data_IF_881393598355
#
_entry.id   IF_881393598355
#
_cell.length_a   1.000
_cell.length_b   1.000
_cell.length_c   1.000
_cell.angle_alpha   90.00
_cell.angle_beta   90.00
_cell.angle_gamma   90.00
#
_symmetry.space_group_name_H-M   'P 1'
#
loop_
_entity.id
_entity.type
_entity.pdbx_description
1 polymer ?
#
# COMPACT_ATOMS: atom_id res chain seq x y z
N UNK A 1 -24.40 -19.47 9.75
CA UNK A 1 -22.93 -19.08 10.34
C UNK A 1 -22.52 -17.88 9.67
N UNK A 2 -22.72 -17.54 10.45
CA UNK A 2 -21.81 -15.83 9.52
C UNK A 2 -20.23 -15.78 9.67
N UNK A 3 -20.03 -15.78 8.84
CA UNK A 3 -18.21 -15.60 8.67
C UNK A 3 -18.01 -14.21 8.77
N UNK A 4 -17.48 -14.34 10.42
CA UNK A 4 -16.57 -12.45 10.69
C UNK A 4 -15.56 -12.57 9.83
N UNK A 5 -16.29 -11.82 8.84
CA UNK A 5 -14.67 -11.47 7.77
C UNK A 5 -14.02 -10.30 8.71
N UNK A 6 -12.87 -10.96 9.25
CA UNK A 6 -11.58 -10.68 9.53
C UNK A 6 -11.17 -9.34 9.03
N UNK A 7 -11.08 -8.46 10.11
CA UNK A 7 -10.90 -6.99 9.29
C UNK A 7 -9.72 -6.70 8.42
N UNK A 8 -9.35 -5.69 7.41
CA UNK A 8 -7.93 -6.32 6.63
C UNK A 8 -7.07 -5.89 7.59
N UNK A 9 -6.05 -6.56 7.75
CA UNK A 9 -4.57 -5.62 8.53
C UNK A 9 -3.40 -5.49 7.59
N UNK A 10 -2.72 -4.58 7.90
CA UNK A 10 -1.69 -4.58 7.26
C UNK A 10 -0.17 -3.87 8.20
N UNK A 11 0.89 -4.29 8.13
CA UNK A 11 1.94 -3.97 9.15
C UNK A 11 3.28 -4.09 8.06
N UNK A 12 4.39 -3.37 8.67
CA UNK A 12 5.50 -3.72 7.94
C UNK A 12 6.48 -3.89 9.31
N UNK A 13 7.44 -5.35 9.01
CA UNK A 13 8.40 -5.80 9.63
C UNK A 13 10.19 -5.87 9.30
N UNK A 14 10.70 -4.86 10.08
CA UNK A 14 11.98 -4.47 9.70
C UNK A 14 11.95 -4.01 8.15
N UNK A 15 10.95 -2.84 7.91
CA UNK A 15 11.45 -2.32 6.74
C UNK A 15 12.43 -1.50 6.66
N UNK A 16 13.56 -1.78 5.55
CA UNK A 16 14.20 -0.70 5.05
C UNK A 16 13.88 -0.51 3.46
N UNK A 17 14.12 0.59 3.43
CA UNK A 17 13.45 1.53 2.02
C UNK A 17 14.93 2.36 1.34
N UNK A 18 15.43 1.75 -0.03
CA UNK A 18 16.17 3.08 -0.83
C UNK A 18 15.35 2.75 -2.18
N UNK A 19 16.35 4.18 -3.21
CA UNK A 19 15.73 3.76 -4.65
C UNK A 19 17.00 3.42 -5.47
N UNK A 20 17.83 2.24 -4.65
CA UNK A 20 19.39 2.66 -5.29
C UNK A 20 20.49 3.23 -4.73
N UNK A 21 19.87 4.17 -3.77
CA UNK A 21 20.86 4.58 -3.32
C UNK A 21 20.80 4.63 -1.38
N UNK A 22 21.76 5.67 -0.75
CA UNK A 22 21.30 5.97 0.97
C UNK A 22 20.01 5.28 0.82
N UNK A 23 20.08 4.58 2.15
CA UNK A 23 18.49 4.06 3.03
C UNK A 23 17.61 5.38 3.37
N UNK A 24 16.38 5.14 3.07
CA UNK A 24 15.63 6.85 3.19
C UNK A 24 14.70 6.50 4.67
N UNK A 25 14.45 4.58 4.96
CA UNK A 25 13.77 4.18 5.77
C UNK A 25 14.64 3.36 6.43
N UNK A 26 14.66 3.11 7.88
CA UNK A 26 15.57 1.73 7.82
C UNK A 26 15.20 0.97 9.29
N UNK A 27 14.87 -0.06 9.20
CA UNK A 27 14.57 -0.94 9.96
C UNK A 27 12.80 -1.21 10.58
N UNK A 28 12.29 0.01 10.16
CA UNK A 28 11.07 0.33 10.48
C UNK A 28 9.76 -0.94 10.43
N UNK A 29 9.60 -0.90 11.76
CA UNK A 29 8.14 -1.37 11.93
C UNK A 29 6.43 -1.20 12.19
N UNK A 30 6.04 -1.41 11.72
CA UNK A 30 4.10 -0.48 11.81
C UNK A 30 3.45 -1.35 11.47
N UNK A 31 2.33 -1.39 12.60
CA UNK A 31 0.84 -1.69 12.27
C UNK A 31 -0.10 -0.45 12.21
N UNK A 32 -0.55 -1.17 11.11
CA UNK A 32 -2.12 0.19 10.48
C UNK A 32 -3.17 -0.84 11.37
N UNK A 33 -3.70 -0.50 12.29
CA UNK A 33 -5.41 -0.79 13.18
C UNK A 33 -6.21 -0.96 12.06
N UNK A 34 -6.53 -2.55 11.93
CA UNK A 34 -7.92 -2.40 10.93
C UNK A 34 -9.00 -1.13 12.08
N UNK A 35 -10.08 -0.65 10.79
CA UNK A 35 -10.95 0.17 11.08
C UNK A 35 -11.20 1.88 11.64
N UNK A 36 -9.40 1.68 11.66
CA UNK A 36 -8.43 2.86 12.08
C UNK A 36 -8.15 3.64 10.96
N UNK A 37 -8.11 5.36 11.36
CA UNK A 37 -7.18 5.98 10.56
C UNK A 37 -5.99 6.53 11.03
N UNK A 38 -5.07 5.53 10.01
CA UNK A 38 -3.43 5.93 10.74
C UNK A 38 -2.88 7.04 9.77
N UNK A 39 -1.93 8.06 10.70
CA UNK A 39 -1.90 9.09 10.24
C UNK A 39 -0.39 9.52 9.88
N UNK A 40 0.33 9.39 8.88
CA UNK A 40 2.24 9.63 8.50
C UNK A 40 2.41 10.84 8.91
N UNK A 41 3.15 11.78 10.11
CA UNK A 41 3.72 12.80 9.95
C UNK A 41 5.02 13.16 9.70
N UNK A 42 5.38 13.86 9.20
CA UNK A 42 7.27 13.71 9.25
C UNK A 42 7.18 15.49 8.46
N UNK A 43 8.56 16.03 8.20
CA UNK A 43 9.63 17.08 7.08
C UNK A 43 9.12 16.37 5.76
N UNK A 44 9.04 17.55 4.80
CA UNK A 44 9.71 17.17 3.24
C UNK A 44 10.83 16.18 3.20
N UNK A 45 10.59 14.99 2.59
CA UNK A 45 11.83 14.39 1.97
C UNK A 45 12.23 13.28 3.59
N UNK A 46 11.41 13.14 4.83
CA UNK A 46 11.40 11.90 5.45
C UNK A 46 11.16 10.84 4.84
N UNK A 47 10.71 10.23 3.75
CA UNK A 47 10.51 9.16 3.57
C UNK A 47 8.75 8.71 3.41
N UNK A 48 8.07 9.51 3.32
CA UNK A 48 6.61 9.18 3.67
C UNK A 48 5.67 8.48 2.58
N UNK A 49 6.01 9.40 1.18
CA UNK A 49 5.71 8.61 0.26
C UNK A 49 6.39 7.41 -0.22
N UNK A 50 7.66 7.41 0.30
CA UNK A 50 8.52 6.26 0.05
C UNK A 50 7.93 4.73 0.82
N UNK A 51 7.27 4.96 1.91
CA UNK A 51 6.54 4.20 2.93
C UNK A 51 5.63 4.03 2.73
N UNK A 52 4.56 4.98 1.56
CA UNK A 52 3.38 4.24 1.33
C UNK A 52 3.59 3.67 0.12
N UNK A 53 4.21 3.88 -0.77
CA UNK A 53 4.59 3.08 -2.15
C UNK A 53 5.44 1.52 -1.53
N UNK A 54 6.02 1.66 -0.78
CA UNK A 54 5.97 0.01 0.00
C UNK A 54 5.03 -0.52 0.60
N UNK A 55 4.37 -0.24 1.17
CA UNK A 55 3.00 -0.98 1.65
C UNK A 55 2.22 -1.00 0.55
N UNK A 56 2.01 0.03 -0.54
CA UNK A 56 1.28 -0.22 -1.63
C UNK A 56 1.91 -1.19 -2.60
N UNK A 57 2.87 -1.95 -2.27
CA UNK A 57 3.84 -3.43 -3.44
C UNK A 57 4.11 -1.95 -4.38
N UNK A 58 4.53 -0.92 -4.03
CA UNK A 58 5.09 -0.11 -5.05
C UNK A 58 6.79 -0.01 -5.43
N UNK A 59 7.10 -0.23 -3.95
CA UNK A 59 8.47 -0.19 -3.90
C UNK A 59 8.97 -1.37 -3.46
N UNK A 60 9.76 -1.93 -3.91
CA UNK A 60 10.17 -3.46 -2.89
C UNK A 60 11.19 -2.57 -1.86
N UNK A 61 11.05 -3.34 -0.94
CA UNK A 61 12.18 -3.10 0.12
C UNK A 61 13.42 -3.55 -0.16
N UNK A 62 14.97 -3.21 0.37
CA UNK A 62 16.38 -3.64 0.41
C UNK A 62 15.86 -4.75 1.42
N UNK A 63 15.28 -5.04 2.78
CA UNK A 63 15.21 -5.32 3.85
C UNK A 63 13.77 -5.55 4.43
N UNK A 64 13.44 -6.64 5.17
CA UNK A 64 11.94 -6.65 5.93
C UNK A 64 10.86 -7.18 5.06
N UNK A 65 9.89 -6.86 5.68
CA UNK A 65 8.50 -7.64 5.02
C UNK A 65 7.38 -6.24 4.66
N UNK A 66 6.18 -5.86 4.02
CA UNK A 66 5.31 -5.91 3.94
C UNK A 66 3.91 -7.36 3.88
N UNK A 67 3.33 -7.42 5.48
CA UNK A 67 2.40 -8.16 5.69
C UNK A 67 0.99 -7.46 5.09
N UNK A 68 0.46 -8.37 4.41
CA UNK A 68 -1.16 -8.04 4.23
C UNK A 68 -2.13 -9.07 5.12
N UNK A 69 -3.41 -9.40 5.25
CA UNK A 69 -3.94 -9.78 5.97
C UNK A 69 -2.91 -11.53 6.22
N UNK A 70 -2.01 -10.96 7.35
CA UNK A 70 -0.99 -12.38 7.57
C UNK A 70 -0.40 -12.84 6.76
N UNK A 71 -0.07 -12.54 5.35
CA UNK A 71 1.26 -13.36 4.50
C UNK A 71 2.06 -11.63 4.09
N UNK A 72 3.16 -12.19 3.54
CA UNK A 72 3.77 -10.91 2.72
C UNK A 72 3.10 -10.88 1.39
N UNK A 73 3.52 -9.30 1.31
CA UNK A 73 2.03 -8.67 0.29
C UNK A 73 2.62 -9.15 -1.34
N UNK A 74 3.83 -9.19 -1.38
CA UNK A 74 4.77 -10.00 -2.59
C UNK A 74 4.19 -11.68 -3.20
N UNK A 75 4.15 -12.11 -2.00
CA UNK A 75 3.95 -13.33 -2.13
C UNK A 75 2.40 -13.80 -2.80
N UNK A 76 1.33 -12.85 -2.54
CA UNK A 76 0.07 -12.65 -3.03
C UNK A 76 -0.18 -12.59 -4.42
N UNK A 77 -1.14 -12.86 -5.15
CA UNK A 77 -1.87 -12.91 -6.22
C UNK A 77 -1.81 -11.12 -6.58
N UNK A 78 -1.23 -10.81 -7.84
CA UNK A 78 -1.42 -9.24 -7.78
C UNK A 78 -3.23 -9.21 -7.54
N UNK A 79 -3.63 -10.11 -8.04
CA UNK A 79 -5.46 -9.48 -8.44
C UNK A 79 -6.15 -9.35 -7.02
N UNK A 80 -5.60 -10.12 -5.78
CA UNK A 80 -5.93 -10.62 -4.99
C UNK A 80 -5.52 -9.39 -3.93
N UNK A 81 -4.04 -8.80 -3.94
CA UNK A 81 -3.63 -7.65 -3.10
C UNK A 81 -4.66 -6.41 -3.54
N UNK A 82 -4.89 -6.27 -5.53
CA UNK A 82 -5.72 -5.53 -5.85
C UNK A 82 -7.12 -5.01 -5.51
N UNK A 83 -7.64 -6.10 -4.60
CA UNK A 83 -8.83 -6.10 -4.21
C UNK A 83 -9.27 -5.46 -2.86
N UNK A 84 -7.86 -5.59 -2.00
CA UNK A 84 -7.54 -5.17 -0.54
C UNK A 84 -6.89 -4.18 -0.62
N UNK A 85 -6.03 -3.68 -1.10
CA UNK A 85 -5.56 -2.39 -1.11
C UNK A 85 -5.63 -1.17 -2.45
N UNK A 86 -5.71 -0.08 -1.83
CA UNK A 86 -5.82 1.21 -3.40
C UNK A 86 -5.34 2.29 -3.00
N UNK A 87 -4.42 3.08 -3.58
CA UNK A 87 -3.38 4.03 -3.31
C UNK A 87 -4.13 5.04 -4.08
N UNK A 88 -3.90 6.34 -3.65
CA UNK A 88 -3.99 7.38 -4.40
C UNK A 88 -3.07 8.22 -4.38
N UNK A 89 -2.46 8.47 -5.17
CA UNK A 89 -1.13 9.20 -5.21
C UNK A 89 -1.78 10.24 -4.61
N UNK A 90 -0.18 11.55 -4.64
CA UNK A 90 -0.58 12.94 -3.65
C UNK A 90 -1.00 13.78 -5.88
N UNK A 91 -0.68 13.49 -6.57
CA UNK A 91 -1.28 14.02 -7.21
C UNK A 91 -1.57 13.16 -8.77
N UNK A 92 -3.17 12.99 -8.23
CA UNK A 92 -3.78 12.05 -9.18
C UNK A 92 -3.91 13.01 -10.70
N UNK A 93 -3.30 12.19 -11.98
CA UNK A 93 -3.75 12.66 -13.35
C UNK A 93 -5.18 11.83 -14.01
N UNK A 94 -6.15 12.34 -14.15
CA UNK A 94 -7.05 11.84 -15.44
C UNK A 94 -6.24 11.70 -16.69
N UNK A 95 -6.79 10.39 -17.17
CA UNK A 95 -6.45 10.27 -18.50
C UNK A 95 -7.29 11.34 -19.58
N UNK A 96 -6.22 11.97 -20.62
CA UNK A 96 -7.20 12.54 -21.54
C UNK A 96 -8.61 11.43 -21.91
N UNK A 97 -9.54 12.13 -22.42
CA UNK A 97 -10.72 11.67 -23.00
C UNK A 97 -11.47 10.49 -22.30
N UNK A 98 -11.31 10.43 -20.89
CA UNK A 98 -12.33 9.45 -20.45
C UNK A 98 -13.26 9.84 -19.32
N UNK A 99 -14.73 10.28 -19.87
CA UNK A 99 -15.50 10.49 -18.67
C UNK A 99 -15.33 9.80 -17.67
N UNK A 100 -16.15 10.49 -16.38
CA UNK A 100 -16.14 10.21 -15.06
C UNK A 100 -16.23 8.56 -15.12
N UNK A 101 -17.36 8.29 -14.97
CA UNK A 101 -18.16 7.24 -14.86
C UNK A 101 -17.09 5.86 -15.26
N UNK A 102 -16.30 5.87 -17.03
CA UNK A 102 -15.43 5.28 -16.95
C UNK A 102 -13.95 5.32 -16.16
N UNK A 103 -13.58 6.42 -15.46
CA UNK A 103 -12.58 6.53 -14.65
C UNK A 103 -12.65 5.97 -13.55
N UNK A 104 -13.83 5.91 -12.96
CA UNK A 104 -14.66 5.36 -11.51
C UNK A 104 -14.50 3.71 -11.92
N UNK A 105 -15.38 3.50 -13.02
CA UNK A 105 -15.44 2.25 -13.38
C UNK A 105 -13.86 1.15 -13.46
N UNK A 106 -12.98 1.74 -14.04
CA UNK A 106 -11.63 1.27 -13.95
C UNK A 106 -10.91 0.80 -12.77
N UNK A 107 -11.07 1.79 -11.65
CA UNK A 107 -10.68 1.00 -10.05
C UNK A 107 -11.40 -0.09 -9.58
N UNK A 108 -12.46 -0.09 -10.44
CA UNK A 108 -13.36 -2.06 -10.46
C UNK A 108 -12.75 -3.12 -10.77
N UNK A 109 -11.96 -3.03 -11.81
CA UNK A 109 -11.24 -3.90 -12.60
C UNK A 109 -10.75 -5.32 -11.77
N UNK A 110 -9.97 -4.81 -11.14
CA UNK A 110 -9.65 -6.49 -10.03
C UNK A 110 -11.13 -7.07 -9.11
N UNK A 111 -12.11 -6.63 -9.25
CA UNK A 111 -13.31 -7.53 -9.03
C UNK A 111 -14.21 -8.15 -10.24
N UNK A 112 -13.94 -7.86 -11.65
CA UNK A 112 -14.16 -8.04 -12.82
C UNK A 112 -13.46 -9.84 -13.02
#
# INVERSE_FOLDING_TARGET
>A
MHSESKAPTLSAEGLTLSYGGPDIVTKLGIVIPPGEITAIIGANGCGKSTLLRALARLLRPVSGAVILDGEAINEQPTKAVARRLGLLPQAPRAPEGVIVSDLVRRGRYPHQ
#
